data_IF_914426349945
#
_entry.id   IF_914426349945
#
_cell.length_a   1.000
_cell.length_b   1.000
_cell.length_c   1.000
_cell.angle_alpha   90.00
_cell.angle_beta   90.00
_cell.angle_gamma   90.00
#
_symmetry.space_group_name_H-M   'P 1'
#
loop_
_entity.id
_entity.type
_entity.pdbx_description
1 polymer ?
#
# COMPACT_ATOMS: atom_id res chain seq x y z
N UNK A 1 -28.56 -2.63 25.97
CA UNK A 1 -27.77 -3.71 24.98
C UNK A 1 -26.90 -2.56 24.18
N UNK A 2 -25.56 -2.38 24.94
CA UNK A 2 -24.86 -1.30 23.59
C UNK A 2 -23.77 -2.41 23.03
N UNK A 3 -24.38 -2.57 21.78
CA UNK A 3 -23.69 -3.34 20.61
C UNK A 3 -22.84 -1.80 19.76
N UNK A 4 -21.96 -1.62 20.90
CA UNK A 4 -21.23 -0.99 20.24
C UNK A 4 -20.17 -1.13 19.38
N UNK A 5 -19.84 -0.91 18.00
CA UNK A 5 -19.13 -1.72 17.34
C UNK A 5 -17.67 -1.73 18.14
N UNK A 6 -16.85 -3.11 17.78
CA UNK A 6 -15.59 -3.22 18.61
C UNK A 6 -14.87 -2.87 17.63
N UNK A 7 -13.38 -2.87 18.98
CA UNK A 7 -12.09 -2.63 18.15
C UNK A 7 -11.85 -3.29 16.84
N UNK A 8 -12.47 -4.65 16.83
CA UNK A 8 -11.84 -5.70 15.94
C UNK A 8 -12.64 -5.31 14.48
N UNK A 9 -14.39 -4.79 14.98
CA UNK A 9 -14.84 -4.79 13.51
C UNK A 9 -14.33 -3.46 12.57
N UNK A 10 -14.09 -1.98 13.82
CA UNK A 10 -13.97 -1.50 13.36
C UNK A 10 -12.42 -1.45 12.79
N UNK A 11 -11.39 -2.62 12.72
CA UNK A 11 -9.91 -2.32 12.32
C UNK A 11 -10.69 -3.22 11.17
N UNK A 12 -11.35 -3.92 10.88
CA UNK A 12 -11.73 -5.20 9.84
C UNK A 12 -12.25 -4.09 8.89
N UNK A 13 -13.33 -2.98 8.94
CA UNK A 13 -13.95 -1.92 8.37
C UNK A 13 -12.87 -1.27 7.54
N UNK A 14 -12.05 -0.80 8.68
CA UNK A 14 -11.06 0.20 7.99
C UNK A 14 -9.89 -0.24 6.81
N UNK A 15 -9.54 -1.83 7.14
CA UNK A 15 -8.80 -2.84 6.09
C UNK A 15 -9.18 -2.66 4.61
N UNK A 16 -10.71 -2.97 4.92
CA UNK A 16 -11.33 -3.29 3.74
C UNK A 16 -11.62 -1.95 3.29
N UNK A 17 -11.84 -1.07 3.63
CA UNK A 17 -11.95 0.79 2.77
C UNK A 17 -11.16 0.68 2.19
N UNK A 18 -9.24 0.56 3.04
CA UNK A 18 -8.03 1.11 2.71
C UNK A 18 -7.92 0.29 1.58
N UNK A 19 -8.20 -0.85 1.28
CA UNK A 19 -8.25 -1.95 0.48
C UNK A 19 -9.16 -1.40 -0.93
N UNK A 20 -10.15 -0.80 -0.73
CA UNK A 20 -11.02 -0.07 -2.11
C UNK A 20 -9.89 1.40 -2.54
N UNK A 21 -9.67 1.82 -1.45
CA UNK A 21 -8.66 3.39 -1.73
C UNK A 21 -7.34 2.58 -2.64
N UNK A 22 -7.06 1.29 -2.25
CA UNK A 22 -6.24 1.15 -2.93
C UNK A 22 -6.39 0.42 -4.28
N UNK A 23 -7.00 -0.37 -4.52
CA UNK A 23 -7.36 -0.76 -5.93
C UNK A 23 -8.17 0.27 -6.87
N UNK A 24 -8.85 0.94 -6.05
CA UNK A 24 -9.94 1.98 -6.80
C UNK A 24 -9.52 2.84 -7.89
N UNK A 25 -8.06 3.22 -7.22
CA UNK A 25 -7.91 4.70 -8.03
C UNK A 25 -6.49 3.94 -8.73
N UNK A 26 -6.26 2.64 -8.68
CA UNK A 26 -4.82 2.11 -9.55
C UNK A 26 -5.82 1.91 -10.89
N UNK A 27 -6.94 2.01 -11.71
CA UNK A 27 -7.60 1.94 -12.38
C UNK A 27 -7.55 3.33 -13.45
N UNK A 28 -7.76 4.37 -12.22
CA UNK A 28 -7.86 6.04 -13.04
C UNK A 28 -6.29 5.90 -13.34
N UNK A 29 -5.34 5.59 -12.57
CA UNK A 29 -3.61 5.93 -12.65
C UNK A 29 -3.41 5.06 -14.40
N UNK A 30 -4.19 3.71 -14.54
CA UNK A 30 -4.02 3.30 -15.89
C UNK A 30 -4.40 4.39 -17.12
N UNK A 31 -5.72 4.75 -16.73
CA UNK A 31 -6.31 5.53 -17.77
C UNK A 31 -5.84 6.92 -17.70
N UNK A 32 -4.95 7.49 -17.27
CA UNK A 32 -4.96 8.98 -17.50
C UNK A 32 -2.71 7.84 -18.01
N UNK A 33 -2.62 7.02 -17.70
CA UNK A 33 -1.34 6.66 -18.20
C UNK A 33 -1.49 6.68 -19.50
N UNK A 34 -2.45 6.19 -20.13
CA UNK A 34 -2.83 6.01 -21.47
C UNK A 34 -2.51 6.99 -22.26
N UNK A 35 -2.89 8.41 -21.65
CA UNK A 35 -3.05 9.63 -22.14
C UNK A 35 -1.94 10.28 -22.92
N UNK A 36 -0.96 10.02 -21.23
CA UNK A 36 0.44 10.39 -21.34
C UNK A 36 1.62 10.02 -23.21
N UNK A 37 0.64 8.62 -23.50
CA UNK A 37 1.62 8.01 -24.61
C UNK A 37 0.17 7.97 -25.82
N UNK A 38 -0.52 8.56 -26.11
CA UNK A 38 -1.57 8.73 -27.07
C UNK A 38 -0.94 9.05 -28.21
N UNK A 39 -1.64 8.43 -29.28
CA UNK A 39 -0.75 9.44 -30.77
C UNK A 39 -1.41 10.18 -31.22
N UNK A 40 -1.13 11.90 -31.16
CA UNK A 40 -1.60 12.84 -31.26
C UNK A 40 -1.96 13.58 -30.44
N UNK A 41 -1.94 13.19 -29.17
CA UNK A 41 -1.85 14.17 -27.82
C UNK A 41 -0.87 15.23 -27.65
N UNK A 42 -1.18 16.35 -27.74
CA UNK A 42 -0.77 17.97 -27.63
C UNK A 42 0.59 17.35 -26.55
N UNK A 43 1.40 18.17 -26.39
CA UNK A 43 2.57 17.95 -25.41
C UNK A 43 1.73 18.49 -24.12
N UNK A 44 1.16 19.61 -24.42
CA UNK A 44 0.33 20.16 -23.16
C UNK A 44 -0.89 19.35 -22.43
N UNK A 45 -1.41 18.38 -23.03
CA UNK A 45 -2.57 17.41 -22.98
C UNK A 45 -1.47 16.16 -22.21
N UNK A 46 -0.38 16.13 -22.21
CA UNK A 46 0.86 15.11 -21.96
C UNK A 46 0.91 15.53 -20.69
N UNK A 47 1.88 17.06 -19.87
CA UNK A 47 2.08 17.29 -18.92
C UNK A 47 0.96 17.16 -18.02
N UNK A 48 -0.66 17.65 -17.98
CA UNK A 48 -1.81 17.92 -17.67
C UNK A 48 -2.10 15.92 -17.28
N UNK A 49 -1.89 15.58 -18.20
CA UNK A 49 -2.31 13.70 -18.11
C UNK A 49 -1.16 13.33 -16.94
N UNK A 50 0.30 14.30 -17.51
CA UNK A 50 1.56 12.90 -16.71
C UNK A 50 0.95 13.62 -14.51
N UNK A 51 0.53 15.08 -14.89
CA UNK A 51 -0.09 15.70 -12.96
C UNK A 51 -0.92 15.06 -12.70
N UNK A 52 -1.93 14.73 -13.22
CA UNK A 52 -2.98 14.24 -12.74
C UNK A 52 -2.95 12.50 -11.98
N UNK A 53 -1.92 11.84 -12.71
CA UNK A 53 -1.47 10.56 -12.84
C UNK A 53 -0.88 10.34 -11.89
N UNK A 54 0.18 11.10 -11.43
CA UNK A 54 0.84 11.38 -10.40
C UNK A 54 -0.15 11.89 -8.89
N UNK A 55 -1.11 12.79 -9.11
CA UNK A 55 -2.09 13.73 -7.96
C UNK A 55 -2.74 11.76 -7.17
N UNK A 56 -3.24 11.51 -8.37
CA UNK A 56 -4.32 10.08 -7.85
C UNK A 56 -3.43 8.72 -7.92
N UNK A 57 -1.95 9.23 -8.16
CA UNK A 57 -1.26 7.73 -7.57
C UNK A 57 -0.73 7.71 -6.12
N UNK A 58 -1.15 9.30 -5.57
CA UNK A 58 -0.55 9.16 -3.83
C UNK A 58 -1.83 8.32 -3.29
N UNK A 59 -2.87 8.73 -3.83
CA UNK A 59 -4.15 7.31 -3.04
C UNK A 59 -3.97 6.21 -2.62
N UNK A 60 -3.51 5.47 -3.82
CA UNK A 60 -3.48 3.94 -3.19
C UNK A 60 -2.37 3.66 -2.87
N UNK A 61 -1.24 4.69 -2.97
CA UNK A 61 0.30 4.94 -2.29
C UNK A 61 0.25 4.55 -0.72
N UNK A 62 -0.52 5.92 -0.23
CA UNK A 62 -1.35 6.17 1.10
C UNK A 62 -2.19 5.38 1.52
N UNK A 63 -2.83 4.66 0.87
CA UNK A 63 -3.93 3.67 1.43
C UNK A 63 -3.30 2.35 1.92
N UNK A 64 -2.18 1.45 0.68
CA UNK A 64 -1.18 -0.04 0.66
C UNK A 64 -0.52 0.81 2.41
N UNK A 65 0.22 1.53 2.69
CA UNK A 65 1.23 2.06 3.96
C UNK A 65 0.23 1.95 4.79
N UNK A 66 -0.80 2.67 5.09
CA UNK A 66 -2.05 2.26 5.91
C UNK A 66 -2.40 0.61 6.51
N UNK A 67 -3.04 0.25 5.30
CA UNK A 67 -3.09 -0.94 5.41
C UNK A 67 -2.25 -2.19 6.18
N UNK A 68 -0.82 -1.72 5.78
CA UNK A 68 0.07 -2.84 6.32
C UNK A 68 0.12 -2.12 8.03
N UNK A 69 -0.36 -1.52 8.49
CA UNK A 69 -0.53 -1.17 9.75
C UNK A 69 -1.86 -1.36 10.42
N UNK A 70 -2.67 -1.69 9.82
CA UNK A 70 -3.99 -2.01 10.53
C UNK A 70 -3.94 -3.48 9.60
N UNK A 71 -3.22 -4.16 8.82
CA UNK A 71 -3.31 -5.82 8.61
C UNK A 71 -2.31 -6.08 10.11
N UNK A 72 -1.33 -5.57 10.67
CA UNK A 72 -0.52 -5.93 11.51
C UNK A 72 -1.35 -5.93 12.91
N UNK A 73 -1.97 -5.11 13.32
CA UNK A 73 -2.99 -4.57 14.05
C UNK A 73 -4.14 -6.09 14.32
N UNK A 74 -4.79 -6.18 12.99
CA UNK A 74 -6.16 -7.27 12.70
C UNK A 74 -5.29 -8.62 13.39
N UNK A 75 -4.07 -8.59 12.95
CA UNK A 75 -2.93 -10.22 13.23
C UNK A 75 -3.15 -10.62 14.30
N UNK A 76 -3.27 -9.25 15.44
CA UNK A 76 -2.97 -9.80 16.85
C UNK A 76 -4.41 -10.14 17.54
N UNK A 77 -5.32 -9.96 17.09
CA UNK A 77 -6.88 -10.00 17.11
C UNK A 77 -7.12 -11.38 16.71
N UNK A 78 -6.74 -12.02 15.65
CA UNK A 78 -6.91 -13.00 15.39
C UNK A 78 -6.20 -14.25 15.46
N UNK A 79 -5.18 -13.47 16.51
CA UNK A 79 -3.89 -14.37 17.55
C UNK A 79 -2.97 -15.30 16.66
N UNK A 80 -2.71 -14.69 15.43
CA UNK A 80 -1.44 -15.23 15.16
C UNK A 80 -0.31 -15.01 15.72
N UNK A 81 0.47 -16.46 16.18
CA UNK A 81 1.68 -16.38 16.77
C UNK A 81 2.70 -15.52 15.64
N UNK A 82 3.20 -14.31 16.51
CA UNK A 82 4.54 -14.01 15.73
C UNK A 82 5.26 -13.24 16.94
N UNK A 83 6.63 -13.38 16.73
CA UNK A 83 7.63 -12.15 17.60
C UNK A 83 7.63 -11.06 18.15
N UNK A 84 7.57 -10.56 18.96
CA UNK A 84 7.22 -8.97 19.01
C UNK A 84 7.24 -8.00 18.41
N UNK A 85 9.14 -8.53 17.95
CA UNK A 85 9.85 -7.50 17.24
C UNK A 85 9.33 -7.48 15.38
N UNK A 86 8.85 -8.71 15.30
CA UNK A 86 8.22 -8.79 13.79
C UNK A 86 7.29 -7.97 13.66
N UNK A 87 5.78 -8.06 14.49
CA UNK A 87 4.99 -7.06 14.77
C UNK A 87 5.03 -5.33 14.89
N UNK A 88 5.71 -5.10 15.72
CA UNK A 88 6.79 -3.86 15.44
C UNK A 88 6.92 -3.74 14.36
N UNK A 89 7.74 -4.44 13.77
CA UNK A 89 8.14 -4.34 12.62
C UNK A 89 7.01 -3.73 10.93
N UNK A 90 6.11 -4.65 11.58
CA UNK A 90 4.82 -4.81 10.45
C UNK A 90 4.19 -3.18 10.87
N UNK A 91 3.88 -3.14 12.13
CA UNK A 91 2.82 -1.90 12.51
C UNK A 91 3.81 -0.88 11.51
N UNK A 92 4.99 -0.38 12.31
CA UNK A 92 5.67 0.69 11.73
C UNK A 92 6.39 0.83 10.14
N UNK A 93 6.19 -0.40 9.81
CA UNK A 93 6.57 -0.28 8.11
C UNK A 93 5.65 0.77 7.28
N UNK A 94 4.34 0.37 7.96
CA UNK A 94 3.25 1.54 7.14
C UNK A 94 3.27 2.87 6.95
N UNK A 95 3.95 3.60 8.61
CA UNK A 95 4.15 4.95 8.84
C UNK A 95 5.58 5.24 7.70
N UNK A 96 6.49 4.40 7.95
CA UNK A 96 7.92 4.71 7.41
C UNK A 96 7.88 4.33 5.93
N UNK A 97 6.54 3.55 5.23
CA UNK A 97 6.05 3.88 4.06
C UNK A 97 5.94 5.24 3.43
N UNK A 98 4.75 5.38 4.33
CA UNK A 98 3.72 6.50 3.98
C UNK A 98 4.96 7.89 4.17
N UNK A 99 5.79 7.90 5.10
CA UNK A 99 6.92 8.98 5.13
C UNK A 99 7.73 9.13 3.99
N UNK A 100 8.23 7.70 3.63
CA UNK A 100 8.95 8.01 2.21
C UNK A 100 7.93 8.36 1.11
N UNK A 101 6.94 7.85 0.49
CA UNK A 101 5.70 8.58 -0.14
C UNK A 101 5.67 10.11 -0.39
N UNK A 102 5.14 10.43 0.80
CA UNK A 102 5.50 11.64 1.19
C UNK A 102 6.72 12.84 0.45
N UNK A 103 7.43 12.05 1.38
CA UNK A 103 9.43 12.69 0.89
C UNK A 103 9.80 12.62 -0.97
N UNK A 104 8.87 11.64 -1.07
CA UNK A 104 9.51 11.64 -2.33
C UNK A 104 8.36 12.48 -3.32
N UNK A 105 7.01 12.78 -2.94
CA UNK A 105 6.02 13.84 -3.49
C UNK A 105 6.78 15.52 -3.12
N UNK A 106 6.51 15.34 -1.97
CA UNK A 106 7.17 16.87 -1.47
C UNK A 106 8.16 17.41 -1.70
N UNK A 107 9.68 16.83 -2.16
CA UNK A 107 10.78 16.58 -2.27
C UNK A 107 11.55 16.16 -3.39
N UNK A 108 10.50 15.95 -4.34
CA UNK A 108 11.21 15.64 -6.01
C UNK A 108 11.98 15.97 -6.50
N UNK A 109 12.18 17.58 -6.27
CA UNK A 109 13.66 17.91 -6.96
C UNK A 109 14.45 18.06 -5.85
N UNK A 110 14.57 17.41 -4.42
CA UNK A 110 16.06 17.27 -4.17
C UNK A 110 16.49 16.16 -4.10
N UNK A 111 18.12 15.39 -4.01
CA UNK A 111 18.59 14.22 -4.01
C UNK A 111 17.74 12.88 -2.53
N UNK A 112 17.56 14.01 -2.01
CA UNK A 112 17.29 13.70 -1.03
C UNK A 112 15.28 12.87 -1.34
N UNK A 113 15.11 13.49 -1.95
CA UNK A 113 13.29 12.82 -2.58
C UNK A 113 13.72 12.21 -3.78
N UNK A 114 14.48 12.24 -4.40
CA UNK A 114 15.12 11.11 -5.35
C UNK A 114 15.23 9.49 -4.74
N UNK A 115 16.06 9.66 -3.63
CA UNK A 115 16.49 8.50 -2.56
C UNK A 115 15.12 7.95 -1.81
N UNK A 116 14.05 8.75 -1.26
CA UNK A 116 12.98 8.59 -1.06
C UNK A 116 11.98 7.54 -2.19
N UNK A 117 11.55 7.80 -3.37
CA UNK A 117 11.72 7.37 -4.31
C UNK A 117 11.94 5.81 -4.78
N UNK A 118 13.11 5.87 -4.95
CA UNK A 118 13.80 5.18 -5.16
C UNK A 118 13.39 3.49 -3.73
N UNK A 119 13.76 4.04 -2.68
CA UNK A 119 13.07 3.24 -1.52
C UNK A 119 12.04 2.91 -1.51
N UNK A 120 11.16 3.91 -1.62
CA UNK A 120 9.29 3.47 -1.95
C UNK A 120 9.39 2.25 -2.83
N UNK A 121 10.06 2.19 -4.17
CA UNK A 121 9.90 1.73 -5.22
C UNK A 121 10.30 0.53 -5.10
N UNK A 122 11.71 0.18 -4.10
CA UNK A 122 12.38 -1.24 -3.86
C UNK A 122 11.29 -1.92 -2.92
N UNK A 123 10.38 -1.02 -1.91
CA UNK A 123 9.74 -1.62 -0.47
C UNK A 123 8.89 -2.66 -1.51
N UNK A 124 7.90 -1.51 -2.11
CA UNK A 124 6.54 -1.92 -2.67
C UNK A 124 7.01 -3.33 -3.95
N UNK A 125 8.05 -3.25 -4.51
CA UNK A 125 8.53 -4.24 -5.26
C UNK A 125 8.54 -5.87 -4.42
N UNK A 126 9.80 -5.37 -3.08
CA UNK A 126 9.65 -6.24 -1.70
C UNK A 126 7.93 -7.09 -1.55
N UNK A 127 6.93 -6.21 -1.75
CA UNK A 127 6.09 -6.82 -0.92
C UNK A 127 4.93 -7.22 -2.16
N UNK A 128 5.09 -6.53 -3.52
CA UNK A 128 4.09 -7.31 -4.49
C UNK A 128 4.87 -8.86 -5.16
N UNK A 129 6.15 -9.24 -4.72
CA UNK A 129 6.70 -10.43 -4.47
C UNK A 129 7.06 -10.88 -3.36
N UNK A 130 7.36 -10.70 -2.53
CA UNK A 130 7.34 -11.10 -1.30
C UNK A 130 6.46 -11.66 -0.46
N UNK A 131 5.06 -10.81 -0.55
CA UNK A 131 3.97 -11.73 0.38
C UNK A 131 3.41 -13.06 -0.84
N UNK A 132 2.90 -12.92 -1.78
CA UNK A 132 2.81 -13.65 -2.70
C UNK A 132 3.77 -15.44 -2.25
N UNK A 133 5.24 -14.95 -2.25
CA UNK A 133 5.91 -15.91 -2.12
C UNK A 133 6.07 -16.65 -0.92
N UNK A 134 6.07 -15.62 0.30
CA UNK A 134 5.42 -15.86 1.32
C UNK A 134 4.43 -17.25 2.04
N UNK A 135 3.44 -16.58 1.25
CA UNK A 135 2.14 -17.24 1.45
C UNK A 135 2.18 -18.71 0.55
N UNK A 136 2.55 -18.46 -0.76
CA UNK A 136 2.82 -20.04 -1.39
C UNK A 136 3.60 -21.01 -0.75
N UNK A 137 5.01 -19.95 -0.20
CA UNK A 137 5.65 -21.27 0.79
C UNK A 137 5.49 -21.70 2.09
N UNK A 138 4.47 -20.91 2.45
CA UNK A 138 3.37 -21.41 3.82
C UNK A 138 2.49 -22.06 3.86
N UNK A 139 1.41 -21.93 2.24
CA UNK A 139 1.17 -23.05 2.08
C UNK A 139 1.69 -24.51 1.53
N UNK A 140 2.72 -24.64 0.69
CA UNK A 140 3.43 -25.71 0.49
C UNK A 140 4.04 -26.60 1.68
N UNK A 141 4.68 -25.40 2.59
CA UNK A 141 4.82 -26.36 4.05
C UNK A 141 4.38 -26.47 4.76
N UNK A 142 2.79 -26.90 4.30
CA UNK A 142 1.73 -26.65 5.81
C UNK A 142 1.65 -26.08 7.01
N UNK A 143 2.41 -24.93 6.78
CA UNK A 143 2.74 -24.29 8.17
C UNK A 143 1.42 -23.13 8.20
N UNK A 144 0.60 -23.13 7.01
CA UNK A 144 -0.92 -22.28 7.34
C UNK A 144 -2.02 -23.51 6.74
N UNK A 145 -2.29 -24.12 8.12
CA UNK A 145 -2.91 -25.30 8.40
C UNK A 145 -4.50 -24.35 8.42
N UNK A 146 -5.23 -24.04 7.34
CA UNK A 146 -6.42 -23.61 7.61
C UNK A 146 -7.26 -24.61 8.27
N UNK A 147 -7.63 -24.62 9.53
CA UNK A 147 -7.91 -25.27 10.01
C UNK A 147 -9.46 -25.44 9.70
N UNK A 148 -10.04 -26.47 9.63
CA UNK A 148 -11.27 -27.45 8.75
C UNK A 148 -12.33 -26.30 9.58
#
# INVERSE_FOLDING_TARGET
MHDGVTSYELLQFLHVFLFVFWLGPDVAVFVWSRKTVEAGASAEQRVVAGQMMTLVDFIPLAAISLMLTVGGLLSEYVGLEHPWWQMVGIILLGPVWLALVLAGIFRDRTPFGATAQQLESWLRWMLIVGVPLSVAYSTVTGRLAIAP
#
